data_IF_621831078660
#
_entry.id   IF_621831078660
#
_cell.length_a   1.000
_cell.length_b   1.000
_cell.length_c   1.000
_cell.angle_alpha   90.00
_cell.angle_beta   90.00
_cell.angle_gamma   90.00
#
_symmetry.space_group_name_H-M   'P 1'
#
loop_
_entity.id
_entity.type
_entity.pdbx_description
1 polymer ?
#
# COMPACT_ATOMS: atom_id res chain seq x y z
N UNK A 1 10.05 16.20 5.85
CA UNK A 1 9.52 14.73 5.93
C UNK A 1 10.67 13.66 5.56
N UNK A 2 10.82 12.73 6.35
CA UNK A 2 11.24 11.97 6.55
C UNK A 2 10.65 10.36 6.36
N UNK A 3 10.91 9.79 5.49
CA UNK A 3 10.30 9.18 4.85
C UNK A 3 11.39 7.58 5.27
N UNK A 4 10.93 6.45 5.99
CA UNK A 4 11.37 5.35 5.65
C UNK A 4 10.48 4.35 4.54
N UNK A 5 11.43 3.61 3.84
CA UNK A 5 10.62 2.11 3.16
C UNK A 5 11.46 1.09 3.70
N UNK A 6 9.90 0.00 4.41
CA UNK A 6 10.93 -0.90 4.70
C UNK A 6 11.43 -1.93 4.10
N UNK A 7 12.78 -2.33 4.00
CA UNK A 7 13.77 -3.12 3.77
C UNK A 7 13.41 -4.35 3.37
N UNK A 8 12.79 -4.99 4.69
CA UNK A 8 12.46 -6.40 4.33
C UNK A 8 10.96 -6.46 3.49
N UNK A 9 10.43 -5.54 3.13
CA UNK A 9 9.05 -5.72 2.27
C UNK A 9 9.57 -6.33 0.45
N UNK A 10 8.59 -6.88 -0.07
CA UNK A 10 8.87 -7.51 -0.72
C UNK A 10 9.55 -6.94 -2.26
N UNK A 11 9.16 -5.44 -2.72
CA UNK A 11 9.15 -4.35 -3.53
C UNK A 11 10.85 -4.31 -3.15
N UNK A 12 11.13 -3.63 -1.97
CA UNK A 12 12.39 -3.37 -1.62
C UNK A 12 13.32 -3.95 -1.88
N UNK A 13 12.99 -5.26 -1.44
CA UNK A 13 14.01 -6.63 -1.27
C UNK A 13 14.67 -6.87 -2.97
N UNK A 14 13.48 -6.94 -3.56
CA UNK A 14 13.92 -6.92 -5.04
C UNK A 14 14.57 -6.02 -5.66
N UNK A 15 14.34 -4.30 -5.33
CA UNK A 15 15.06 -3.71 -5.53
C UNK A 15 16.15 -3.08 -5.30
N UNK A 16 16.96 -4.11 -4.13
CA UNK A 16 17.94 -4.08 -3.57
C UNK A 16 18.89 -5.33 -4.17
N UNK A 17 18.39 -6.40 -4.95
CA UNK A 17 18.64 -7.34 -5.78
C UNK A 17 19.19 -6.21 -7.11
N UNK A 18 18.53 -5.78 -8.01
CA UNK A 18 18.26 -5.15 -9.21
C UNK A 18 18.44 -4.10 -9.36
N UNK A 19 18.45 -3.27 -8.52
CA UNK A 19 18.35 -1.87 -8.59
C UNK A 19 17.05 -1.51 -9.70
N UNK A 20 16.59 -1.62 -9.75
CA UNK A 20 15.15 -1.02 -10.55
C UNK A 20 13.82 -0.78 -10.42
N UNK A 21 13.88 -2.11 -9.53
CA UNK A 21 12.14 -2.34 -8.84
C UNK A 21 11.79 -0.88 -8.71
N UNK A 22 12.24 -0.54 -7.72
CA UNK A 22 11.18 0.82 -6.96
C UNK A 22 11.98 2.24 -7.57
N UNK A 23 13.16 2.10 -8.80
CA UNK A 23 13.38 3.43 -9.15
C UNK A 23 12.57 4.48 -9.20
N UNK A 24 11.16 4.70 -10.26
CA UNK A 24 10.79 5.76 -10.33
C UNK A 24 10.02 5.90 -9.21
N UNK A 25 9.81 4.90 -8.23
CA UNK A 25 9.16 5.54 -6.95
C UNK A 25 10.11 6.26 -5.86
N UNK A 26 10.88 5.66 -5.54
CA UNK A 26 11.95 6.62 -4.70
C UNK A 26 12.51 8.08 -5.46
N UNK A 27 12.62 7.79 -6.85
CA UNK A 27 12.95 9.41 -7.57
C UNK A 27 11.58 9.96 -7.37
N UNK A 28 10.72 9.72 -7.30
CA UNK A 28 8.93 10.62 -7.20
C UNK A 28 9.12 10.53 -5.65
N UNK A 29 9.29 9.86 -4.43
CA UNK A 29 9.60 10.73 -3.50
C UNK A 29 10.45 11.73 -2.87
N UNK A 30 11.72 11.01 -3.84
CA UNK A 30 12.79 12.34 -3.50
C UNK A 30 12.84 13.92 -4.22
N UNK A 31 11.74 13.86 -5.49
CA UNK A 31 11.43 14.82 -5.92
C UNK A 31 10.73 15.88 -4.79
N UNK A 32 10.05 15.11 -4.06
CA UNK A 32 8.87 16.23 -2.72
C UNK A 32 9.80 17.11 -2.88
N UNK A 33 8.94 18.32 -1.72
CA UNK A 33 9.91 19.28 -1.71
C UNK A 33 10.66 18.59 0.04
N UNK A 34 11.35 19.33 0.34
CA UNK A 34 11.90 18.48 2.11
C UNK A 34 11.44 16.92 2.24
N UNK A 35 12.03 16.26 1.39
CA UNK A 35 11.48 15.06 1.32
C UNK A 35 12.85 14.41 1.95
N UNK A 36 13.03 13.61 2.41
CA UNK A 36 14.12 12.55 2.56
C UNK A 36 14.10 11.64 3.12
N UNK A 37 14.67 10.64 2.05
CA UNK A 37 13.93 8.92 1.66
C UNK A 37 15.08 8.21 1.89
N UNK A 38 14.49 6.84 2.52
CA UNK A 38 15.91 6.41 2.66
C UNK A 38 15.29 4.66 2.81
N UNK A 39 15.96 3.54 2.53
CA UNK A 39 15.59 2.26 2.81
C UNK A 39 15.80 1.58 4.38
N UNK A 40 15.00 1.03 4.81
CA UNK A 40 15.75 0.27 5.82
C UNK A 40 16.60 -1.25 5.69
N UNK A 41 17.59 -1.12 6.13
CA UNK A 41 18.42 -2.16 6.27
C UNK A 41 16.77 -3.62 6.35
N UNK A 42 17.70 -4.75 6.41
CA UNK A 42 16.28 -6.05 5.97
C UNK A 42 16.72 -6.04 7.79
N UNK A 43 16.68 -5.88 8.86
CA UNK A 43 16.17 -6.10 9.67
C UNK A 43 14.89 -5.54 10.87
N UNK A 44 14.65 -6.31 11.64
CA UNK A 44 13.47 -5.65 12.33
C UNK A 44 12.96 -4.13 12.79
N UNK A 45 11.89 -3.98 12.07
CA UNK A 45 11.80 -1.79 12.25
C UNK A 45 11.30 -1.82 13.94
N UNK A 46 12.50 -1.54 14.77
CA UNK A 46 12.45 -1.53 16.22
C UNK A 46 11.80 0.27 16.35
N UNK A 47 11.63 0.77 17.82
CA UNK A 47 11.29 1.93 17.95
C UNK A 47 12.30 3.24 18.13
N UNK A 48 13.41 2.34 17.70
CA UNK A 48 14.78 3.24 17.53
C UNK A 48 15.00 3.71 16.23
N UNK A 49 14.42 2.75 15.30
CA UNK A 49 14.67 2.98 14.00
C UNK A 49 13.95 3.80 13.19
N UNK A 50 12.42 3.84 13.90
CA UNK A 50 11.66 4.53 13.44
C UNK A 50 11.42 5.99 14.33
N UNK A 51 12.17 6.14 14.80
CA UNK A 51 12.80 7.48 15.61
C UNK A 51 13.27 8.63 14.97
N UNK A 52 12.22 9.28 14.40
CA UNK A 52 12.64 10.94 14.37
C UNK A 52 11.98 10.81 12.54
N UNK A 53 11.46 9.55 11.74
CA UNK A 53 10.61 9.13 10.87
C UNK A 53 9.12 10.06 10.77
N UNK A 54 9.03 10.73 9.63
CA UNK A 54 7.52 11.45 9.48
C UNK A 54 6.41 9.93 9.08
N UNK A 55 7.48 8.96 7.67
CA UNK A 55 6.51 8.69 7.45
C UNK A 55 7.27 7.11 7.44
N UNK A 56 6.44 5.91 7.50
CA UNK A 56 7.06 4.52 7.29
C UNK A 56 6.15 3.82 6.22
N UNK A 57 6.89 3.37 4.70
CA UNK A 57 6.05 2.72 3.85
C UNK A 57 6.69 1.50 3.67
N UNK A 58 5.51 0.43 4.10
CA UNK A 58 5.68 -0.72 3.65
C UNK A 58 5.44 -1.92 3.03
N UNK A 59 5.94 -2.27 1.94
CA UNK A 59 5.18 -2.77 0.88
C UNK A 59 5.40 -4.51 1.30
N UNK A 60 4.40 -5.43 0.45
CA UNK A 60 4.02 -6.30 0.89
C UNK A 60 5.53 -7.12 1.48
N UNK A 61 5.01 -7.82 2.68
CA UNK A 61 5.84 -8.97 3.74
C UNK A 61 5.49 -10.40 3.45
N UNK A 62 5.92 -10.98 2.39
CA UNK A 62 5.96 -12.76 2.69
C UNK A 62 6.73 -13.30 3.68
N UNK A 63 5.42 -13.69 4.34
CA UNK A 63 5.20 -14.62 5.57
C UNK A 63 6.17 -15.77 5.48
N UNK A 64 6.76 -16.35 4.35
CA UNK A 64 7.79 -17.37 4.42
C UNK A 64 9.07 -17.08 4.58
N UNK A 65 9.07 -15.41 4.09
CA UNK A 65 10.65 -15.37 3.97
C UNK A 65 11.15 -13.85 4.57
N UNK A 66 9.82 -13.62 4.60
CA UNK A 66 10.58 -12.04 6.40
C UNK A 66 8.71 -11.51 6.77
N UNK A 67 8.58 -12.93 7.86
CA UNK A 67 7.36 -12.22 8.54
C UNK A 67 7.43 -11.05 9.53
N UNK A 68 6.81 -10.52 10.52
CA UNK A 68 7.17 -9.48 11.18
C UNK A 68 7.08 -9.81 12.38
N UNK A 69 8.02 -9.31 13.16
CA UNK A 69 8.81 -10.05 14.69
C UNK A 69 7.40 -9.67 15.63
N UNK A 70 7.22 -10.15 16.82
CA UNK A 70 6.40 -9.35 18.09
C UNK A 70 7.15 -7.72 18.11
N UNK A 71 8.20 -7.66 18.26
CA UNK A 71 8.87 -6.05 18.16
C UNK A 71 8.20 -5.26 17.49
N UNK A 72 7.87 -5.93 15.89
CA UNK A 72 7.76 -4.69 14.94
C UNK A 72 6.26 -4.86 14.86
N UNK A 73 5.11 -5.87 15.70
CA UNK A 73 3.81 -5.65 15.58
C UNK A 73 3.53 -4.89 16.59
N UNK A 74 4.73 -4.65 17.64
CA UNK A 74 4.68 -3.48 18.80
C UNK A 74 4.72 -1.79 18.71
N UNK A 75 6.23 -2.53 17.89
CA UNK A 75 6.60 -0.42 17.25
C UNK A 75 5.88 0.04 16.69
N UNK A 76 5.32 -0.82 15.28
CA UNK A 76 5.01 0.00 14.02
C UNK A 76 3.67 0.70 14.55
N UNK A 77 2.68 -0.02 15.36
CA UNK A 77 1.82 0.50 15.64
C UNK A 77 1.89 2.07 17.26
N UNK A 78 3.09 1.36 17.73
CA UNK A 78 3.30 2.40 18.93
C UNK A 78 3.86 4.06 17.78
N UNK A 79 4.83 3.72 16.62
CA UNK A 79 4.80 4.41 16.16
C UNK A 79 3.55 5.45 15.48
N UNK A 80 3.00 5.10 14.83
CA UNK A 80 1.46 5.44 14.40
C UNK A 80 1.02 6.38 15.50
N UNK A 81 0.70 5.85 16.61
CA UNK A 81 0.14 6.28 17.98
C UNK A 81 0.56 7.73 18.00
N UNK A 82 2.08 7.50 18.27
CA UNK A 82 2.49 8.54 18.46
C UNK A 82 2.53 9.94 17.34
N UNK A 83 2.00 9.51 16.14
CA UNK A 83 1.77 11.16 15.13
C UNK A 83 2.20 10.55 13.96
N UNK A 84 2.75 9.18 13.47
CA UNK A 84 3.76 8.83 12.70
C UNK A 84 2.70 8.41 11.07
N UNK A 85 3.41 8.28 10.18
CA UNK A 85 1.71 8.13 9.52
C UNK A 85 2.78 6.54 8.48
N UNK A 86 1.29 5.69 8.38
CA UNK A 86 1.85 4.56 7.69
C UNK A 86 1.26 4.70 6.37
N UNK A 87 2.05 4.15 5.27
CA UNK A 87 1.26 3.52 3.60
C UNK A 87 1.93 1.57 4.15
N UNK A 88 0.57 0.86 4.03
CA UNK A 88 0.89 -0.21 4.13
C UNK A 88 -0.02 -0.81 3.00
N UNK A 89 1.24 -1.12 2.17
CA UNK A 89 0.88 -2.41 0.82
C UNK A 89 0.77 -3.66 0.99
N UNK A 90 -0.26 -4.17 0.58
CA UNK A 90 -0.46 -5.57 0.75
C UNK A 90 -0.45 -6.14 -1.08
N UNK A 91 -0.91 -7.30 -1.09
CA UNK A 91 -1.36 -8.05 -2.17
C UNK A 91 -2.02 -8.95 -2.13
N UNK A 92 -2.10 -9.71 -3.42
CA UNK A 92 -3.41 -11.16 -3.71
C UNK A 92 -2.79 -11.95 -2.58
N UNK A 93 -4.15 -12.87 -2.57
CA UNK A 93 -4.08 -14.06 -1.63
C UNK A 93 -3.63 -15.46 -2.72
N UNK A 94 -3.54 -16.33 -2.20
CA UNK A 94 -3.29 -17.03 -3.39
C UNK A 94 -3.76 -17.76 -4.03
N UNK A 95 -2.68 -17.97 -5.44
CA UNK A 95 -2.95 -18.55 -6.99
C UNK A 95 -3.82 -19.76 -7.01
N UNK A 96 -4.75 -20.08 -7.16
CA UNK A 96 -5.19 -21.22 -7.58
C UNK A 96 -4.26 -22.14 -8.19
N UNK A 97 -3.56 -23.66 -7.61
CA UNK A 97 -2.71 -24.32 -8.08
C UNK A 97 -1.68 -24.25 -7.77
N UNK A 98 -1.04 -22.88 -7.12
CA UNK A 98 0.20 -22.76 -6.77
C UNK A 98 -0.08 -22.46 -5.28
N UNK A 99 0.90 -23.30 -4.93
CA UNK A 99 0.76 -23.32 -2.96
C UNK A 99 2.01 -23.24 -2.44
N UNK A 100 2.26 -22.76 -1.33
CA UNK A 100 1.13 -21.64 -0.65
C UNK A 100 1.85 -20.93 -1.34
N UNK A 101 1.28 -19.69 -1.84
CA UNK A 101 1.72 -17.92 -1.74
C UNK A 101 0.64 -17.04 -1.54
N UNK A 102 -0.03 -17.11 0.08
CA UNK A 102 -0.68 -16.06 0.61
C UNK A 102 0.20 -14.94 1.20
N UNK A 103 -0.03 -13.29 -0.08
CA UNK A 103 0.69 -12.28 0.64
C UNK A 103 0.05 -11.91 1.37
N UNK A 104 -1.00 -12.40 1.56
CA UNK A 104 -2.04 -11.59 2.70
C UNK A 104 -1.14 -11.46 4.18
N UNK A 105 -1.30 -12.62 4.33
CA UNK A 105 -1.10 -13.19 5.91
C UNK A 105 -0.67 -12.36 6.49
N UNK A 106 1.17 -12.11 6.45
CA UNK A 106 2.22 -10.70 7.33
C UNK A 106 1.20 -9.57 7.33
N UNK A 107 0.81 -9.23 6.48
CA UNK A 107 0.60 -8.25 5.89
C UNK A 107 -0.96 -7.41 7.23
N UNK A 108 -1.72 -9.10 6.98
CA UNK A 108 -2.91 -9.12 7.84
C UNK A 108 -3.11 -9.04 8.91
N UNK A 109 -1.74 -9.72 10.01
CA UNK A 109 -1.79 -9.74 11.27
C UNK A 109 -0.88 -8.38 11.67
N UNK A 110 -0.81 -7.20 10.96
CA UNK A 110 -0.59 -5.56 11.14
C UNK A 110 -1.37 -5.04 10.67
N UNK A 111 -2.49 -5.05 10.23
CA UNK A 111 -3.70 -3.86 9.54
C UNK A 111 -4.59 -4.41 10.30
N UNK A 112 -4.64 -5.57 11.32
CA UNK A 112 -5.62 -5.62 12.71
C UNK A 112 -5.26 -4.67 13.53
N UNK A 113 -4.57 -4.66 13.89
CA UNK A 113 -3.65 -3.03 14.80
C UNK A 113 -4.40 -2.02 14.85
N UNK A 114 -4.78 -1.88 13.57
CA UNK A 114 -5.29 -0.60 13.27
C UNK A 114 -7.11 -0.87 13.03
N UNK A 115 -7.49 -1.82 13.38
CA UNK A 115 -9.01 -2.38 12.64
C UNK A 115 -9.48 -2.52 11.15
N UNK A 116 -8.15 -2.91 10.56
CA UNK A 116 -8.36 -3.24 9.20
C UNK A 116 -8.20 -4.78 9.07
N UNK A 117 -9.37 -5.53 8.41
CA UNK A 117 -9.45 -6.48 7.60
C UNK A 117 -9.07 -6.70 5.99
N UNK A 118 -8.08 -7.50 5.85
CA UNK A 118 -7.40 -7.65 4.93
C UNK A 118 -7.98 -9.14 4.63
N UNK A 119 -8.38 -8.77 3.71
CA UNK A 119 -9.41 -10.82 3.02
C UNK A 119 -8.52 -10.87 1.90
N UNK A 120 -8.07 -12.57 2.57
CA UNK A 120 -7.33 -13.43 1.48
C UNK A 120 -8.23 -13.72 -0.09
N UNK A 121 -7.64 -12.97 -0.45
CA UNK A 121 -8.42 -12.60 -1.80
C UNK A 121 -7.47 -12.23 -3.16
N UNK A 122 -8.27 -12.69 -4.40
CA UNK A 122 -7.48 -12.60 -5.30
C UNK A 122 -8.23 -12.32 -6.52
N UNK A 123 -8.75 -10.61 -6.32
CA UNK A 123 -9.13 -10.13 -7.79
C UNK A 123 -8.25 -9.34 -8.59
N UNK A 124 -8.66 -9.87 -9.57
CA UNK A 124 -8.14 -9.51 -10.79
C UNK A 124 -9.12 -9.30 -12.71
N UNK A 125 -8.85 -8.55 -13.04
CA UNK A 125 -9.18 -8.53 -14.80
C UNK A 125 -9.68 -9.94 -14.90
N UNK A 126 -11.18 -9.83 -15.24
CA UNK A 126 -11.69 -11.63 -15.72
C UNK A 126 -10.77 -12.22 -17.24
N UNK A 127 -10.31 -11.15 -18.33
CA UNK A 127 -9.24 -11.60 -19.32
C UNK A 127 -7.76 -11.25 -19.03
N UNK A 128 -7.46 -12.54 -18.38
CA UNK A 128 -5.97 -12.80 -17.75
C UNK A 128 -5.16 -12.01 -18.45
N UNK A 129 -5.07 -11.40 -19.27
CA UNK A 129 -3.84 -10.90 -20.07
C UNK A 129 -3.79 -8.92 -20.09
N UNK A 130 -5.02 -8.41 -19.31
CA UNK A 130 -5.58 -7.60 -19.13
C UNK A 130 -5.04 -6.73 -18.00
N UNK A 131 -5.53 -5.46 -17.55
CA UNK A 131 -4.85 -4.98 -16.33
C UNK A 131 -6.44 -4.57 -15.73
N UNK A 132 -6.68 -4.42 -14.31
CA UNK A 132 -7.83 -3.92 -14.13
C UNK A 132 -7.84 -2.37 -13.75
N UNK A 133 -8.55 -1.53 -14.41
CA UNK A 133 -8.29 0.18 -14.24
C UNK A 133 -9.58 0.56 -13.52
N UNK A 134 -9.01 1.22 -12.11
CA UNK A 134 -10.44 1.89 -11.20
C UNK A 134 -10.73 3.16 -12.16
N UNK A 135 -11.87 3.56 -12.32
CA UNK A 135 -12.18 5.51 -12.78
C UNK A 135 -13.53 5.83 -11.81
N UNK A 136 -13.49 7.24 -12.20
CA UNK A 136 -14.30 8.12 -11.42
C UNK A 136 -15.62 7.24 -10.74
N UNK A 137 -16.06 6.69 -11.16
CA UNK A 137 -17.07 5.70 -10.25
C UNK A 137 -16.33 5.00 -9.16
N UNK A 138 -15.43 4.63 -9.18
CA UNK A 138 -15.12 4.03 -8.02
C UNK A 138 -13.96 4.24 -7.08
N UNK A 139 -13.54 5.74 -7.46
CA UNK A 139 -12.89 6.83 -6.43
C UNK A 139 -13.48 7.74 -5.71
N UNK A 140 -13.63 7.52 -4.48
CA UNK A 140 -14.21 8.70 -3.69
C UNK A 140 -13.35 10.05 -3.61
N UNK A 141 -13.38 10.71 -4.15
CA UNK A 141 -13.04 11.89 -4.71
C UNK A 141 -12.79 12.94 -4.13
N UNK A 142 -13.86 13.22 -2.67
CA UNK A 142 -13.57 14.30 -1.75
C UNK A 142 -12.30 14.02 -0.87
N UNK A 143 -11.83 12.87 -0.89
CA UNK A 143 -10.46 12.74 0.11
C UNK A 143 -9.05 13.61 -0.26
N UNK A 144 -8.59 14.28 0.42
CA UNK A 144 -7.11 14.95 0.23
C UNK A 144 -6.46 14.00 -0.81
N UNK A 145 -6.15 12.58 -0.32
CA UNK A 145 -5.34 12.24 -1.11
C UNK A 145 -5.55 11.64 -2.75
N UNK A 146 -6.94 11.64 -3.08
CA UNK A 146 -7.75 11.84 -4.66
C UNK A 146 -7.58 13.03 -5.07
N UNK A 147 -8.03 14.30 -4.42
CA UNK A 147 -8.10 15.66 -4.77
C UNK A 147 -6.43 16.18 -4.77
N UNK A 148 -5.15 15.70 -4.56
CA UNK A 148 -4.04 16.45 -4.89
C UNK A 148 -4.15 17.73 -3.84
N UNK A 149 -2.96 18.57 -4.21
CA UNK A 149 -2.55 19.68 -3.41
C UNK A 149 -2.94 20.81 -3.94
N UNK A 150 -3.45 22.02 -3.76
CA UNK A 150 -4.12 23.36 -4.42
C UNK A 150 -3.30 23.24 -5.61
N UNK A 151 -3.95 23.68 -6.93
CA UNK A 151 -3.86 23.84 -7.98
C UNK A 151 -3.02 22.41 -8.61
N UNK A 152 -2.91 21.42 -8.65
CA UNK A 152 -2.76 20.35 -8.58
C UNK A 152 -3.92 19.77 -9.95
N UNK A 153 -3.52 18.48 -10.73
CA UNK A 153 -4.78 17.86 -11.03
C UNK A 153 -4.98 16.45 -10.28
N UNK A 154 -6.40 16.43 -9.50
CA UNK A 154 -7.12 15.15 -9.18
C UNK A 154 -6.02 13.73 -9.62
N UNK A 155 -6.27 12.43 -8.69
CA UNK A 155 -6.52 11.19 -9.10
C UNK A 155 -7.64 11.29 -9.90
N UNK A 156 -7.49 10.80 -10.94
CA UNK A 156 -8.68 9.92 -12.10
C UNK A 156 -8.90 8.69 -12.31
N UNK A 157 -8.11 8.09 -12.34
CA UNK A 157 -7.54 6.80 -12.67
C UNK A 157 -6.49 6.13 -11.87
N UNK A 158 -6.62 5.03 -11.54
CA UNK A 158 -5.57 3.80 -11.06
C UNK A 158 -5.44 2.52 -11.62
N UNK A 159 -3.90 1.76 -11.82
CA UNK A 159 -4.73 0.77 -12.35
C UNK A 159 -3.57 -0.65 -11.72
N UNK A 160 -4.01 -1.64 -11.34
CA UNK A 160 -3.47 -2.94 -10.56
C UNK A 160 -3.66 -3.95 -11.41
N UNK A 161 -3.13 -4.68 -11.56
CA UNK A 161 -2.45 -6.37 -12.02
C UNK A 161 -3.49 -7.01 -11.26
N UNK A 162 -3.42 -7.13 -10.56
CA UNK A 162 -4.27 -7.78 -9.17
C UNK A 162 -4.30 -7.40 -7.41
N UNK A 163 -4.84 -7.53 -6.73
CA UNK A 163 -4.97 -6.95 -5.81
C UNK A 163 -5.45 -8.18 -4.41
N UNK A 164 -5.06 -7.90 -3.41
CA UNK A 164 -6.52 -9.03 -2.14
C UNK A 164 -7.68 -7.90 -2.43
N UNK A 165 -8.63 -7.66 -0.95
CA UNK A 165 -9.55 -6.85 -0.49
C UNK A 165 -9.27 -6.16 1.01
N UNK A 166 -9.55 -4.98 1.52
CA UNK A 166 -9.80 -4.23 2.20
C UNK A 166 -11.62 -4.06 2.97
N UNK A 167 -11.35 -4.37 4.29
CA UNK A 167 -12.52 -3.96 4.70
C UNK A 167 -12.61 -3.49 6.25
N UNK A 168 -12.89 -2.26 6.25
CA UNK A 168 -13.05 -1.81 7.21
C UNK A 168 -13.80 -0.41 8.39
N UNK A 169 -14.27 -0.92 8.90
CA UNK A 169 -15.64 -0.04 8.96
C UNK A 169 -15.54 1.41 9.69
N UNK A 170 -14.36 1.48 10.07
CA UNK A 170 -13.86 3.05 11.03
C UNK A 170 -12.91 3.69 9.73
N UNK A 171 -12.33 2.93 8.48
CA UNK A 171 -11.41 3.76 7.77
C UNK A 171 -12.75 4.45 6.31
N UNK A 172 -12.14 5.21 6.01
CA UNK A 172 -12.46 6.43 4.71
C UNK A 172 -12.10 5.16 3.81
N UNK A 173 -13.26 5.19 3.00
CA UNK A 173 -12.49 4.17 1.89
C UNK A 173 -12.21 5.74 0.80
N UNK A 174 -11.00 5.20 -0.24
CA UNK A 174 -10.54 6.14 -1.35
C UNK A 174 -11.02 5.40 -2.83
N UNK A 175 -10.97 4.41 -2.35
CA UNK A 175 -11.18 3.26 -4.00
C UNK A 175 -11.79 2.19 -3.49
N UNK A 176 -13.15 2.04 -4.45
CA UNK A 176 -13.95 0.57 -3.88
C UNK A 176 -13.31 0.05 -5.46
N UNK A 177 -13.59 -1.31 -4.81
CA UNK A 177 -13.18 -2.34 -5.61
C UNK A 177 -14.65 -2.15 -7.31
N UNK A 178 -14.23 -2.81 -8.51
CA UNK A 178 -14.95 -2.51 -9.52
C UNK A 178 -15.86 -3.75 -9.30
N UNK A 179 -17.04 -4.14 -9.69
CA UNK A 179 -17.96 -5.04 -10.45
C UNK A 179 -17.39 -5.61 -11.53
N UNK A 180 -16.58 -4.97 -12.14
CA UNK A 180 -15.48 -5.60 -12.98
C UNK A 180 -14.39 -7.03 -13.16
N UNK A 181 -14.52 -6.58 -11.49
CA UNK A 181 -13.15 -7.89 -11.18
C UNK A 181 -13.77 -8.54 -10.16
N UNK A 182 -12.68 -10.09 -10.62
CA UNK A 182 -13.50 -11.34 -10.31
C UNK A 182 -12.61 -11.83 -9.31
N UNK A 183 -13.05 -12.59 -7.85
CA UNK A 183 -12.11 -13.16 -7.43
C UNK A 183 -11.62 -14.34 -7.61
N UNK A 184 -10.54 -14.79 -8.40
CA UNK A 184 -10.18 -15.96 -8.52
C UNK A 184 -10.00 -17.07 -7.30
N UNK A 185 -10.25 -16.92 -6.01
CA UNK A 185 -10.12 -17.35 -4.84
C UNK A 185 -11.10 -17.99 -4.23
N UNK A 186 -11.83 -17.29 -4.07
CA UNK A 186 -13.10 -17.85 -2.84
C UNK A 186 -14.38 -17.23 -3.57
N UNK A 187 -14.75 -16.76 -4.87
CA UNK A 187 -15.88 -15.88 -5.56
C UNK A 187 -16.14 -14.78 -4.63
N UNK A 188 -15.49 -14.42 -3.93
CA UNK A 188 -15.97 -12.76 -3.36
C UNK A 188 -16.48 -11.99 -3.54
N UNK A 189 -17.41 -11.03 -3.91
CA UNK A 189 -18.08 -9.97 -4.43
C UNK A 189 -17.28 -8.96 -4.16
N UNK A 190 -17.04 -7.95 -5.15
CA UNK A 190 -16.40 -6.90 -5.02
C UNK A 190 -17.53 -5.57 -4.09
N UNK A 191 -18.63 -5.57 -4.02
CA UNK A 191 -19.54 -4.87 -2.82
C UNK A 191 -18.87 -5.18 -1.27
N UNK A 192 -19.15 -3.58 -0.99
CA UNK A 192 -18.32 -3.18 0.41
C UNK A 192 -17.03 -3.13 0.16
N UNK A 193 -16.30 -3.78 -0.53
CA UNK A 193 -14.77 -4.25 -0.46
C UNK A 193 -14.11 -2.77 -1.11
N UNK A 194 -12.57 -2.13 -0.29
CA UNK A 194 -12.14 -1.53 -0.81
C UNK A 194 -10.95 -1.78 -1.70
N UNK A 195 -9.88 -0.92 -2.81
CA UNK A 195 -8.54 -1.16 -2.91
C UNK A 195 -7.80 -0.59 -2.32
N UNK A 196 -8.43 0.76 -1.70
CA UNK A 196 -7.70 1.65 -0.73
C UNK A 196 -8.33 2.41 0.36
N UNK A 197 -7.99 2.28 1.41
CA UNK A 197 -8.74 3.30 2.49
C UNK A 197 -7.56 4.18 3.19
N UNK A 198 -8.15 5.14 3.76
CA UNK A 198 -7.45 6.25 4.55
C UNK A 198 -8.02 5.81 6.05
N UNK A 199 -7.13 6.17 6.62
CA UNK A 199 -7.36 6.41 8.54
C UNK A 199 -6.77 7.47 9.24
N UNK A 200 -7.52 7.85 9.71
CA UNK A 200 -7.06 9.57 10.50
C UNK A 200 -8.25 9.67 11.45
N UNK A 201 -7.84 10.17 12.92
CA UNK A 201 -8.54 10.00 13.91
C UNK A 201 -9.57 9.26 14.77
N UNK A 202 -9.82 8.27 14.54
CA UNK A 202 -10.35 7.33 14.60
C UNK A 202 -9.91 7.04 16.83
N UNK A 203 -10.77 7.63 17.81
CA UNK A 203 -10.52 8.24 18.70
C UNK A 203 -10.36 6.82 19.94
N UNK A 204 -10.34 5.86 18.97
CA UNK A 204 -9.01 4.70 19.80
C UNK A 204 -7.97 4.36 19.30
N UNK A 205 -7.59 5.18 18.43
CA UNK A 205 -6.03 4.86 17.55
C UNK A 205 -5.53 6.33 17.28
N UNK A 206 -5.36 7.10 18.23
CA UNK A 206 -4.41 8.02 17.89
C UNK A 206 -4.10 9.38 17.56
N UNK A 207 -2.92 9.89 17.12
CA UNK A 207 -2.20 10.64 16.58
C UNK A 207 -1.98 10.29 14.95
N UNK A 208 -1.70 9.10 14.91
CA UNK A 208 -1.37 8.93 13.03
C UNK A 208 -2.31 9.12 12.30
N UNK A 209 -2.05 8.78 10.96
CA UNK A 209 -2.84 8.25 9.37
C UNK A 209 -1.78 7.07 9.58
N UNK A 210 -2.87 6.67 8.71
CA UNK A 210 -2.52 4.85 8.28
C UNK A 210 -3.17 4.91 6.14
N UNK A 211 -2.86 4.69 5.77
CA UNK A 211 -3.12 4.43 4.09
C UNK A 211 -3.04 2.82 4.15
N UNK A 212 -4.10 2.19 3.48
CA UNK A 212 -3.83 1.04 3.50
C UNK A 212 -4.05 0.79 1.85
N UNK A 213 -3.21 -0.46 1.19
CA UNK A 213 -3.38 -0.33 -0.42
C UNK A 213 -3.60 -1.99 -0.70
N UNK A 214 -3.98 -2.19 -1.36
CA UNK A 214 -4.45 -3.71 -1.34
C UNK A 214 -3.31 -4.29 -2.34
N UNK A 215 -2.46 -3.59 -3.20
CA UNK A 215 -1.76 -3.98 -4.15
C UNK A 215 -0.45 -3.31 -3.87
N UNK A 216 1.20 -3.64 -4.15
CA UNK A 216 1.94 -3.15 -3.67
C UNK A 216 2.66 -3.09 -5.33
N UNK A 217 2.53 -4.16 -6.11
CA UNK A 217 3.13 -4.43 -7.52
C UNK A 217 2.46 -2.74 -8.18
N UNK A 218 1.46 -2.02 -7.61
CA UNK A 218 1.27 -0.86 -8.30
C UNK A 218 2.15 0.53 -8.34
N UNK A 219 2.86 0.19 -7.47
CA UNK A 219 4.30 1.18 -7.15
C UNK A 219 5.75 0.57 -8.20
N UNK A 220 5.65 -0.31 -8.59
CA UNK A 220 6.67 -1.02 -9.42
C UNK A 220 7.42 0.01 -10.60
N UNK A 221 8.33 0.28 -10.90
CA UNK A 221 9.14 0.71 -12.28
C UNK A 221 8.20 0.08 -13.15
N UNK A 222 8.10 0.92 -14.61
CA UNK A 222 7.40 -0.16 -15.73
C UNK A 222 8.66 -0.77 -16.38
N UNK A 223 8.55 -1.70 -16.83
CA UNK A 223 9.33 -3.00 -17.54
C UNK A 223 9.60 -3.62 -16.20
N UNK A 224 9.67 -3.90 -14.98
CA UNK A 224 9.83 -4.70 -13.92
C UNK A 224 8.92 -5.76 -13.95
N UNK A 225 9.43 -7.25 -14.10
CA UNK A 225 8.50 -8.47 -13.72
C UNK A 225 7.91 -8.73 -12.95
N UNK A 226 9.22 -8.56 -11.68
CA UNK A 226 8.98 -9.30 -10.43
C UNK A 226 8.92 -8.11 -9.45
N UNK A 227 8.40 -8.54 -8.30
CA UNK A 227 7.16 -10.12 -8.10
C UNK A 227 6.08 -9.78 -8.55
N UNK A 228 5.76 -8.64 -9.21
CA UNK A 228 4.81 -8.85 -10.60
C UNK A 228 4.93 -7.48 -11.59
N UNK A 229 4.06 -6.72 -12.86
CA UNK A 229 4.49 -6.08 -13.56
C UNK A 229 4.23 -4.60 -12.40
N UNK A 230 5.76 -3.74 -13.04
CA UNK A 230 5.59 -2.18 -12.41
C UNK A 230 4.57 -1.47 -13.20
N UNK A 231 3.98 -0.91 -12.36
CA UNK A 231 2.42 0.30 -13.30
C UNK A 231 3.08 1.48 -12.22
N UNK A 232 3.64 1.77 -12.17
CA UNK A 232 3.36 3.68 -11.01
C UNK A 232 3.36 4.25 -12.27
N UNK A 233 3.71 4.29 -13.69
CA UNK A 233 3.66 5.00 -14.68
C UNK A 233 2.06 4.99 -15.63
N UNK A 234 1.09 3.62 -14.91
CA UNK A 234 -0.13 3.45 -15.47
C UNK A 234 -1.18 4.35 -14.61
N UNK A 235 -2.26 4.66 -15.60
CA UNK A 235 -3.48 5.53 -14.94
C UNK A 235 -2.38 7.00 -14.02
N UNK A 236 -2.86 7.66 -12.99
CA UNK A 236 -2.63 8.08 -11.99
C UNK A 236 -1.78 7.31 -10.86
N UNK A 237 -1.35 6.56 -11.10
CA UNK A 237 -1.02 5.58 -9.65
C UNK A 237 0.77 6.49 -9.30
N UNK A 238 1.11 7.50 -9.78
CA UNK A 238 2.27 7.93 -8.97
C UNK A 238 1.92 9.31 -8.67
N UNK A 239 0.86 9.73 -8.93
CA UNK A 239 0.36 10.78 -8.13
C UNK A 239 -0.39 10.13 -6.83
N UNK A 240 -0.88 9.08 -6.86
CA UNK A 240 -2.16 9.11 -5.83
C UNK A 240 -0.76 8.48 -5.00
N UNK A 241 0.16 7.53 -5.58
CA UNK A 241 1.43 7.32 -4.52
C UNK A 241 1.53 8.50 -3.78
N UNK A 242 2.24 9.61 -3.95
CA UNK A 242 2.36 10.66 -3.66
C UNK A 242 1.60 11.67 -2.99
N UNK A 243 0.29 11.42 -3.18
CA UNK A 243 -0.43 12.26 -2.22
C UNK A 243 -0.44 11.84 -1.40
N UNK A 244 -0.60 10.44 -1.19
CA UNK A 244 -0.69 9.19 0.01
C UNK A 244 0.48 9.95 1.21
N UNK A 245 1.59 9.38 0.51
CA UNK A 245 2.63 10.23 1.67
C UNK A 245 2.82 11.46 1.92
N UNK A 246 2.43 12.19 0.88
CA UNK A 246 2.17 13.88 1.46
C UNK A 246 1.32 14.11 2.28
N UNK A 247 0.11 13.32 2.44
CA UNK A 247 -1.09 13.06 3.26
C UNK A 247 -0.79 12.37 4.40
N UNK A 248 0.36 11.47 4.57
CA UNK A 248 0.66 10.54 5.61
C UNK A 248 1.84 11.73 6.67
N UNK A 249 2.60 12.51 5.83
CA UNK A 249 3.74 13.10 6.09
C UNK A 249 3.28 14.83 6.83
N UNK A 250 1.80 15.46 6.20
CA UNK A 250 0.96 16.17 6.82
C UNK A 250 1.32 17.51 6.42
N UNK A 251 2.05 16.57 4.54
CA UNK A 251 2.57 17.88 3.70
C UNK A 251 1.35 18.12 1.89
N UNK A 252 0.61 17.81 2.60
CA UNK A 252 -0.43 18.04 1.78
C UNK A 252 -1.13 18.94 1.94
#
# INVERSE_FOLDING_TARGET
>A
MNVIVDGNGLQARAHAQDGRRLDTFLALLAGLPACRVSVSPEAPLTAELLAGQDVLIITTRKWQTSPYTLTELDSIPAFVRQGGGLLLLSNHGDVPGRHPLDMTRSDALLARAFGIEIENAFFSHPEPSRLSEFGEADLLAGHPILRGAAGEAPVRSLVTNNCCSIVSPDGAPLIRLTDRMIDHRNGFSSQGRCFAIALENNLKVARGRVVMVADSGFIGTAGTTFPGVGLIDQGDNSRFAQNAVRWLGRAL
#
